data_IF_396289918131
#
_entry.id   IF_396289918131
#
_cell.length_a   1.000
_cell.length_b   1.000
_cell.length_c   1.000
_cell.angle_alpha   90.00
_cell.angle_beta   90.00
_cell.angle_gamma   90.00
#
_symmetry.space_group_name_H-M   'P 1'
#
loop_
_entity.id
_entity.type
_entity.pdbx_description
1 polymer ?
#
# COMPACT_ATOMS: atom_id res chain seq x y z
N UNK A 1 -7.87 -6.94 -8.40
CA UNK A 1 -6.54 -6.47 -7.24
C UNK A 1 -7.72 -5.62 -6.13
N UNK A 2 -8.42 -4.47 -6.41
CA UNK A 2 -8.91 -3.51 -5.94
C UNK A 2 -9.96 -3.84 -5.18
N UNK A 3 -10.59 -5.12 -5.96
CA UNK A 3 -11.79 -5.48 -5.77
C UNK A 3 -11.53 -6.79 -4.73
N UNK A 4 -10.59 -7.42 -4.70
CA UNK A 4 -10.29 -8.96 -4.52
C UNK A 4 -9.68 -8.64 -3.23
N UNK A 5 -9.01 -8.19 -2.11
CA UNK A 5 -7.76 -8.14 -1.22
C UNK A 5 -7.55 -9.09 -0.76
N UNK A 6 -6.66 -9.45 -0.42
CA UNK A 6 -6.04 -10.36 0.12
C UNK A 6 -7.04 -10.91 1.12
N UNK A 7 -6.98 -12.81 1.92
CA UNK A 7 -7.96 -12.58 2.57
C UNK A 7 -7.71 -12.24 3.82
N UNK A 8 -8.61 -11.85 4.61
CA UNK A 8 -7.87 -11.27 5.84
C UNK A 8 -7.59 -12.92 7.35
N UNK A 9 -8.30 -13.87 6.93
CA UNK A 9 -8.05 -14.78 7.95
C UNK A 9 -6.72 -15.28 7.73
N UNK A 10 -6.20 -15.26 6.11
CA UNK A 10 -4.49 -15.25 6.25
C UNK A 10 -3.41 -14.26 6.69
N UNK A 11 -4.10 -12.99 6.50
CA UNK A 11 -3.07 -12.30 7.17
C UNK A 11 -3.06 -12.40 8.72
N UNK A 12 -3.89 -12.67 9.37
CA UNK A 12 -4.00 -13.13 10.75
C UNK A 12 -3.40 -14.69 10.99
N UNK A 13 -3.45 -15.09 10.66
CA UNK A 13 -2.55 -16.52 10.42
C UNK A 13 -1.08 -16.45 10.71
N UNK A 14 -0.51 -15.55 8.93
CA UNK A 14 0.67 -15.71 8.86
C UNK A 14 1.38 -14.60 10.08
N UNK A 15 0.70 -13.11 10.64
CA UNK A 15 1.08 -12.47 12.04
C UNK A 15 1.31 -13.67 13.04
N UNK A 16 0.25 -14.76 13.18
CA UNK A 16 0.32 -15.59 14.47
C UNK A 16 1.59 -16.38 15.03
N UNK A 17 1.78 -16.86 13.51
CA UNK A 17 3.18 -17.99 13.13
C UNK A 17 4.64 -17.43 13.28
N UNK A 18 4.48 -15.52 12.48
CA UNK A 18 5.15 -14.79 12.57
C UNK A 18 5.97 -14.57 14.66
N UNK A 19 4.72 -14.33 15.52
CA UNK A 19 4.60 -13.93 16.48
C UNK A 19 5.40 -15.66 16.92
N UNK A 20 4.84 -16.61 17.09
CA UNK A 20 5.22 -17.80 17.37
C UNK A 20 6.98 -18.26 16.97
N UNK A 21 7.28 -17.65 15.61
CA UNK A 21 8.35 -17.73 15.39
C UNK A 21 9.66 -17.09 15.70
N UNK A 22 9.01 -16.04 16.55
CA UNK A 22 10.23 -15.01 17.27
C UNK A 22 10.34 -15.57 18.69
N UNK A 23 9.76 -16.61 18.99
CA UNK A 23 10.03 -16.96 20.57
C UNK A 23 10.39 -18.78 20.15
N UNK A 24 10.14 -19.34 18.89
CA UNK A 24 10.67 -20.79 18.69
C UNK A 24 12.39 -20.49 18.27
N UNK A 25 12.19 -19.54 17.47
CA UNK A 25 14.21 -19.13 17.08
C UNK A 25 14.62 -19.34 17.76
N UNK A 26 15.11 -18.60 19.26
CA UNK A 26 16.42 -18.38 20.22
C UNK A 26 16.15 -19.99 20.83
N UNK A 27 14.82 -20.34 21.12
CA UNK A 27 14.66 -21.68 21.76
C UNK A 27 15.60 -22.46 20.95
N UNK A 28 15.44 -22.63 19.81
CA UNK A 28 16.11 -24.21 18.36
C UNK A 28 17.61 -23.21 18.73
N UNK A 29 18.11 -22.28 18.39
CA UNK A 29 19.11 -21.80 18.47
C UNK A 29 19.98 -21.99 19.56
N UNK A 30 19.80 -22.21 20.73
CA UNK A 30 20.39 -22.69 21.92
C UNK A 30 20.60 -23.76 21.85
N UNK A 31 19.86 -24.96 21.36
CA UNK A 31 20.41 -26.07 21.45
C UNK A 31 21.44 -26.77 20.21
N UNK A 32 21.45 -25.49 19.04
CA UNK A 32 22.71 -25.84 18.03
C UNK A 32 23.72 -25.78 18.35
N UNK A 33 23.63 -23.94 18.45
CA UNK A 33 25.10 -23.53 18.50
C UNK A 33 25.96 -23.30 19.87
N UNK A 34 27.02 -23.85 19.65
CA UNK A 34 27.43 -23.29 21.62
C UNK A 34 28.14 -22.10 21.50
N UNK A 35 28.33 -21.40 20.83
CA UNK A 35 29.13 -20.00 21.00
C UNK A 35 28.10 -18.98 21.28
N UNK A 36 28.33 -18.45 21.79
CA UNK A 36 27.60 -17.15 22.07
C UNK A 36 26.96 -16.12 21.08
N UNK A 37 28.27 -15.44 20.28
CA UNK A 37 28.58 -13.95 20.14
C UNK A 37 27.47 -14.53 18.42
N UNK A 38 27.94 -15.77 17.90
CA UNK A 38 26.98 -16.09 16.66
C UNK A 38 25.52 -16.55 16.84
N UNK A 39 25.23 -17.05 18.34
CA UNK A 39 24.05 -17.54 18.46
C UNK A 39 23.04 -15.96 18.40
N UNK A 40 23.29 -15.03 18.37
CA UNK A 40 22.59 -14.14 19.03
C UNK A 40 22.54 -12.75 17.33
N UNK A 41 23.92 -13.43 16.69
CA UNK A 41 23.81 -12.44 15.05
C UNK A 41 22.87 -13.91 14.02
N UNK A 42 22.99 -15.10 14.40
CA UNK A 42 21.59 -15.86 13.86
C UNK A 42 20.41 -15.55 13.79
N UNK A 43 19.87 -15.82 15.56
CA UNK A 43 18.50 -15.56 15.79
C UNK A 43 18.24 -13.76 15.46
N UNK A 44 19.04 -12.73 15.40
CA UNK A 44 18.54 -11.65 15.30
C UNK A 44 18.46 -11.87 13.60
N UNK A 45 18.92 -12.09 12.91
CA UNK A 45 19.52 -12.21 11.35
C UNK A 45 17.99 -12.76 10.96
N UNK A 46 17.49 -13.91 11.27
CA UNK A 46 16.73 -14.75 10.75
C UNK A 46 15.31 -14.27 11.06
N UNK A 47 14.93 -13.42 12.31
CA UNK A 47 13.68 -12.91 12.74
C UNK A 47 13.82 -11.82 12.52
N UNK A 48 14.72 -10.90 12.04
CA UNK A 48 14.61 -9.76 11.28
C UNK A 48 14.32 -10.26 10.18
N UNK A 49 14.66 -10.85 9.01
CA UNK A 49 14.17 -11.22 7.70
C UNK A 49 13.11 -11.79 7.33
N UNK A 50 11.86 -12.67 8.29
CA UNK A 50 11.05 -12.83 8.66
C UNK A 50 9.67 -11.57 8.56
N UNK A 51 10.25 -10.62 9.59
CA UNK A 51 9.72 -9.46 9.67
C UNK A 51 9.75 -8.25 8.82
N UNK A 52 10.60 -8.68 8.21
CA UNK A 52 10.83 -7.91 7.09
C UNK A 52 10.03 -7.94 5.85
N UNK A 53 10.18 -9.48 5.52
CA UNK A 53 9.32 -10.10 4.73
C UNK A 53 7.81 -9.75 4.75
N UNK A 54 7.34 -9.98 5.89
CA UNK A 54 5.87 -9.96 6.34
C UNK A 54 5.17 -7.98 5.63
N UNK A 55 6.23 -7.04 6.81
CA UNK A 55 6.42 -5.87 5.88
C UNK A 55 6.05 -5.40 4.46
N UNK A 56 7.03 -6.00 4.11
CA UNK A 56 6.88 -5.49 2.48
C UNK A 56 5.89 -6.60 1.94
N UNK A 57 5.30 -7.45 2.28
CA UNK A 57 3.76 -8.63 1.87
C UNK A 57 2.93 -7.37 1.89
N UNK A 58 2.87 -6.78 3.05
CA UNK A 58 2.13 -5.48 3.74
C UNK A 58 1.80 -4.52 2.40
N UNK A 59 2.60 -3.84 2.42
CA UNK A 59 3.14 -2.82 1.69
C UNK A 59 2.70 -2.99 0.38
N UNK A 60 2.96 -3.94 -0.27
CA UNK A 60 2.40 -4.71 -1.82
C UNK A 60 1.12 -5.30 -1.80
N UNK A 61 -0.06 -5.29 -1.08
CA UNK A 61 -1.44 -5.25 -0.98
C UNK A 61 -2.04 -4.25 -1.37
N UNK A 62 -1.59 -3.09 -1.38
CA UNK A 62 -2.68 -1.92 -2.11
C UNK A 62 -1.56 -1.34 -2.81
N UNK A 63 -1.33 -0.95 -4.22
CA UNK A 63 -0.12 -0.63 -4.34
C UNK A 63 -1.07 0.75 -5.30
N UNK A 64 -1.82 1.05 -4.72
CA UNK A 64 -2.97 2.25 -6.06
C UNK A 64 -3.29 3.28 -5.17
N UNK A 65 -3.02 2.84 -3.67
CA UNK A 65 -3.01 4.19 -3.06
C UNK A 65 -1.91 5.35 -2.79
N UNK A 66 -1.77 6.67 -2.58
CA UNK A 66 -0.52 7.43 -2.38
C UNK A 66 -0.46 7.67 -0.63
N UNK A 67 -0.04 6.24 -0.31
CA UNK A 67 0.35 6.20 1.04
C UNK A 67 1.93 5.88 1.61
N UNK A 68 2.70 5.40 0.72
CA UNK A 68 4.22 5.08 1.00
C UNK A 68 4.59 5.38 -0.49
N UNK A 69 5.94 5.60 -0.87
CA UNK A 69 6.50 6.20 -1.76
C UNK A 69 6.79 5.27 -2.58
N UNK A 70 6.86 3.77 -2.28
CA UNK A 70 7.15 2.75 -3.56
C UNK A 70 5.77 2.18 -4.08
N UNK A 71 4.65 2.53 -3.78
CA UNK A 71 3.13 2.82 -4.53
C UNK A 71 3.85 3.25 -6.28
N UNK A 72 2.24 2.72 -6.91
CA UNK A 72 2.42 3.14 -7.95
C UNK A 72 2.10 4.25 -8.23
N UNK A 73 2.84 5.22 -9.52
CA UNK A 73 2.79 6.56 -9.65
C UNK A 73 1.57 7.37 -10.76
N UNK A 74 0.52 6.91 -10.66
CA UNK A 74 -0.81 6.77 -11.13
C UNK A 74 -0.81 8.79 -11.67
N UNK A 75 -0.47 9.41 -11.00
CA UNK A 75 -0.32 10.53 -11.68
C UNK A 75 0.59 10.67 -12.97
N UNK A 76 1.52 10.12 -12.54
CA UNK A 76 2.66 10.16 -13.82
C UNK A 76 2.48 9.08 -14.61
N UNK A 77 1.75 7.81 -14.84
CA UNK A 77 0.98 7.11 -15.26
C UNK A 77 0.06 7.56 -16.59
N UNK A 78 -0.64 8.45 -15.92
CA UNK A 78 -2.04 9.00 -16.60
C UNK A 78 -1.53 10.22 -17.74
N UNK A 79 -0.55 10.93 -17.19
CA UNK A 79 0.47 12.03 -17.68
C UNK A 79 1.09 11.26 -18.91
N UNK A 80 1.98 10.64 -18.97
CA UNK A 80 2.45 9.80 -19.90
C UNK A 80 1.28 9.09 -21.12
N UNK A 81 -0.25 8.74 -20.47
CA UNK A 81 -1.00 8.04 -21.30
C UNK A 81 -1.72 9.47 -22.29
N UNK A 82 -1.81 10.57 -21.52
CA UNK A 82 -2.06 12.19 -22.18
C UNK A 82 -1.81 11.97 -23.23
N UNK A 83 -0.07 11.88 -23.05
CA UNK A 83 1.01 12.55 -23.85
C UNK A 83 0.90 11.61 -24.91
N UNK A 84 0.40 10.73 -24.74
CA UNK A 84 0.82 9.72 -26.13
C UNK A 84 -0.26 9.98 -26.75
N UNK A 85 -1.41 9.99 -26.51
CA UNK A 85 -2.73 10.47 -27.06
C UNK A 85 -3.17 11.65 -27.74
N UNK A 86 -1.91 12.65 -27.20
CA UNK A 86 -1.66 13.79 -27.85
C UNK A 86 -1.11 13.65 -29.28
N UNK A 87 0.11 12.46 -29.23
CA UNK A 87 1.06 12.48 -30.22
C UNK A 87 0.07 11.94 -31.42
N UNK A 88 -1.02 11.01 -31.29
CA UNK A 88 -1.99 9.55 -32.25
C UNK A 88 -2.76 11.17 -33.33
N UNK A 89 -3.06 12.18 -32.95
CA UNK A 89 -3.69 13.59 -33.70
C UNK A 89 -4.77 13.24 -33.83
N UNK A 90 -5.39 12.19 -33.02
CA UNK A 90 -7.18 13.23 -32.74
C UNK A 90 -7.17 13.39 -31.49
N UNK A 91 -7.56 14.46 -30.93
CA UNK A 91 -8.06 15.30 -30.37
C UNK A 91 -9.50 15.64 -30.63
N UNK A 92 -10.77 15.42 -30.06
CA UNK A 92 -11.88 15.96 -29.93
C UNK A 92 -11.29 17.70 -29.38
N UNK A 93 -11.99 18.49 -30.11
CA UNK A 93 -11.74 20.01 -29.83
C UNK A 93 -13.43 20.26 -29.05
N UNK A 94 -12.67 20.19 -27.85
CA UNK A 94 -13.62 21.01 -27.13
C UNK A 94 -14.50 21.92 -28.04
N UNK A 95 -15.80 21.83 -28.45
CA UNK A 95 -16.49 22.90 -28.91
C UNK A 95 -15.65 24.40 -28.79
N UNK A 96 -16.03 25.65 -29.00
CA UNK A 96 -15.46 26.94 -28.48
C UNK A 96 -17.01 27.23 -28.27
N UNK A 97 -17.94 26.30 -28.11
CA UNK A 97 -19.22 26.99 -26.98
C UNK A 97 -18.75 26.88 -25.58
N UNK A 98 -18.82 28.02 -25.39
CA UNK A 98 -18.83 28.09 -23.89
C UNK A 98 -19.87 26.92 -23.44
N UNK A 99 -18.84 25.93 -22.04
CA UNK A 99 -19.79 25.19 -21.17
C UNK A 99 -21.29 25.66 -20.91
N UNK A 100 -22.39 25.41 -21.00
CA UNK A 100 -23.55 25.84 -20.64
C UNK A 100 -23.22 25.71 -19.42
N UNK A 101 -23.33 27.13 -18.74
CA UNK A 101 -23.08 27.63 -17.26
C UNK A 101 -23.55 26.74 -16.63
N UNK A 102 -22.12 25.50 -16.41
CA UNK A 102 -22.52 24.82 -15.11
C UNK A 102 -22.37 25.72 -13.51
N UNK A 103 -23.64 26.04 -13.51
CA UNK A 103 -24.04 26.56 -12.12
C UNK A 103 -23.82 25.35 -11.39
N UNK A 104 -22.38 25.66 -10.69
CA UNK A 104 -21.79 25.28 -9.56
C UNK A 104 -22.63 25.22 -8.56
N UNK A 105 -23.44 25.07 -8.09
CA UNK A 105 -24.40 25.15 -6.93
C UNK A 105 -23.39 25.24 -5.88
N UNK A 106 -22.93 26.06 -5.93
CA UNK A 106 -21.92 26.32 -4.13
C UNK A 106 -23.14 25.99 -3.19
N UNK A 107 -23.29 24.52 -2.91
CA UNK A 107 -23.45 24.20 -1.51
C UNK A 107 -23.06 24.43 -0.29
N UNK A 108 -22.95 25.38 -0.28
CA UNK A 108 -22.86 26.92 0.92
C UNK A 108 -23.24 25.45 2.11
N UNK A 109 -22.40 24.94 2.52
CA UNK A 109 -22.47 23.98 4.26
C UNK A 109 -22.50 25.21 5.34
N UNK A 110 -23.49 26.10 5.20
CA UNK A 110 -23.87 26.76 6.37
C UNK A 110 -24.32 26.43 6.94
N UNK A 111 -23.70 26.33 8.49
CA UNK A 111 -24.41 25.93 9.81
C UNK A 111 -25.45 25.56 10.75
N UNK A 112 -26.33 25.11 9.61
CA UNK A 112 -27.95 24.54 10.03
C UNK A 112 -27.95 23.33 10.92
N UNK A 113 -26.94 22.74 10.98
CA UNK A 113 -26.96 21.59 11.43
C UNK A 113 -26.82 21.70 12.89
N UNK A 114 -26.71 23.00 13.84
CA UNK A 114 -26.81 23.21 14.94
C UNK A 114 -27.36 23.77 15.61
N UNK A 115 -29.06 22.96 15.35
CA UNK A 115 -30.17 23.90 16.19
C UNK A 115 -31.21 22.93 16.07
N UNK A 116 -30.92 21.26 16.11
CA UNK A 116 -32.54 20.73 17.06
C UNK A 116 -31.97 19.06 17.60
#
# INVERSE_FOLDING_TARGET
VAITPFPFPYHNIIAVFLWMYTILCPILINGIIMDVTLRGVFVFVSVFCYHALNHIGDNLEDPYLPYDPNELPLPDLQHSVNMRLWAFGVVPRLSDSPPPDVVVKEVNFTQDTLKT
#
